data_IF_427988313758
#
_entry.id   IF_427988313758
#
_cell.length_a   1.000
_cell.length_b   1.000
_cell.length_c   1.000
_cell.angle_alpha   90.00
_cell.angle_beta   90.00
_cell.angle_gamma   90.00
#
_symmetry.space_group_name_H-M   'P 1'
#
loop_
_entity.id
_entity.type
_entity.pdbx_description
1 polymer ?
#
# COMPACT_ATOMS: atom_id res chain seq x y z
N UNK A 1 15.03 0.45 -15.84
CA UNK A 1 14.95 1.80 -15.82
C UNK A 1 13.37 2.53 -15.48
N UNK A 2 12.69 2.08 -16.58
CA UNK A 2 11.06 2.20 -17.11
C UNK A 2 10.23 2.01 -15.99
N UNK A 3 9.99 0.28 -15.53
CA UNK A 3 9.84 -0.72 -14.67
C UNK A 3 9.76 0.19 -12.96
N UNK A 4 11.20 0.65 -12.66
CA UNK A 4 11.10 1.41 -11.27
C UNK A 4 10.92 2.62 -11.15
N UNK A 5 10.87 3.67 -12.12
CA UNK A 5 9.96 4.87 -12.58
C UNK A 5 8.44 4.41 -12.50
N UNK A 6 8.06 3.62 -13.12
CA UNK A 6 6.89 3.43 -13.58
C UNK A 6 6.01 2.97 -11.22
N UNK A 7 6.42 2.16 -10.62
CA UNK A 7 6.33 1.88 -9.30
C UNK A 7 6.65 3.48 -8.68
N UNK A 8 7.82 3.66 -8.22
CA UNK A 8 8.04 5.36 -7.59
C UNK A 8 6.88 6.36 -7.90
N UNK A 9 6.40 6.67 -9.34
CA UNK A 9 5.44 7.31 -9.57
C UNK A 9 4.26 7.17 -9.19
N UNK A 10 3.55 5.64 -9.43
CA UNK A 10 2.56 5.31 -9.19
C UNK A 10 2.09 5.47 -7.60
N UNK A 11 2.95 5.24 -6.63
CA UNK A 11 3.06 5.04 -5.14
C UNK A 11 3.19 6.12 -4.68
N UNK A 12 3.93 7.34 -5.03
CA UNK A 12 3.87 8.67 -5.12
C UNK A 12 2.37 9.50 -5.55
N UNK A 13 1.69 9.03 -6.66
CA UNK A 13 0.71 9.35 -6.54
C UNK A 13 -0.34 8.64 -5.94
N UNK A 14 -0.30 7.41 -5.37
CA UNK A 14 -1.40 7.05 -4.64
C UNK A 14 -1.03 7.35 -3.02
N UNK A 15 0.24 8.04 -2.35
CA UNK A 15 0.50 8.62 -1.41
C UNK A 15 -0.61 10.13 -1.40
N UNK A 16 -0.50 10.82 -2.99
CA UNK A 16 -1.09 11.85 -2.12
C UNK A 16 -2.00 12.06 -2.33
N UNK A 17 -3.15 10.79 -3.33
CA UNK A 17 -4.33 10.65 -3.37
C UNK A 17 -4.60 10.42 -1.67
N UNK A 18 -4.51 9.65 -1.27
CA UNK A 18 -4.44 9.34 0.29
C UNK A 18 -4.49 10.71 1.06
N UNK A 19 -3.28 11.49 1.01
CA UNK A 19 -3.71 12.95 1.50
C UNK A 19 -3.98 13.42 1.03
N UNK A 20 -5.14 13.50 0.03
CA UNK A 20 -6.16 14.59 -0.21
C UNK A 20 -7.46 13.81 -0.39
N UNK A 21 -7.58 12.77 1.14
CA UNK A 21 -8.94 11.50 1.18
C UNK A 21 -9.41 11.33 0.30
N UNK A 22 -8.86 11.09 -0.77
CA UNK A 22 -9.45 10.09 -1.73
C UNK A 22 -9.08 8.81 -1.77
N UNK A 23 -9.41 8.10 -0.73
CA UNK A 23 -9.02 6.85 -0.32
C UNK A 23 -9.60 5.78 -1.78
N UNK A 24 -10.65 6.09 -2.19
CA UNK A 24 -10.98 4.89 -3.66
C UNK A 24 -10.12 5.02 -4.47
N UNK A 25 -9.49 6.29 -5.60
CA UNK A 25 -8.33 6.28 -6.09
C UNK A 25 -6.93 6.14 -5.67
N UNK A 26 -6.97 6.12 -4.27
CA UNK A 26 -5.35 5.51 -3.62
C UNK A 26 -5.47 3.95 -3.97
N UNK A 27 -6.60 3.45 -3.55
CA UNK A 27 -6.66 1.85 -3.65
C UNK A 27 -6.72 1.34 -5.30
N UNK A 28 -7.21 2.27 -6.30
CA UNK A 28 -7.09 1.97 -7.61
C UNK A 28 -6.11 2.16 -7.92
N UNK A 29 -4.96 3.24 -7.82
CA UNK A 29 -3.78 3.23 -8.47
C UNK A 29 -2.73 2.09 -7.46
N UNK A 30 -2.90 1.69 -6.15
CA UNK A 30 -2.60 0.93 -5.63
C UNK A 30 -2.50 -0.68 -6.03
N UNK A 31 -3.85 -0.56 -6.49
CA UNK A 31 -4.14 -2.09 -7.52
C UNK A 31 -3.62 -2.30 -8.65
N UNK A 32 -3.16 -1.32 -9.46
CA UNK A 32 -2.82 -1.07 -10.91
C UNK A 32 -1.38 -1.44 -10.66
N UNK A 33 -0.41 -0.63 -9.40
CA UNK A 33 0.69 -1.27 -9.35
C UNK A 33 0.91 -2.69 -9.01
N UNK A 34 0.31 -3.10 -7.99
CA UNK A 34 0.13 -4.12 -7.87
C UNK A 34 -0.04 -5.84 -8.78
N UNK A 35 -0.63 -5.24 -9.95
CA UNK A 35 -1.17 -6.04 -10.65
C UNK A 35 0.15 -6.30 -11.82
N UNK A 36 0.98 -4.89 -11.62
CA UNK A 36 2.26 -5.16 -12.31
C UNK A 36 3.51 -5.79 -11.61
N UNK A 37 3.56 -5.65 -10.40
CA UNK A 37 4.57 -5.72 -9.37
C UNK A 37 3.92 -6.03 -8.01
N UNK A 38 3.32 -7.34 -7.74
CA UNK A 38 2.73 -7.86 -6.36
C UNK A 38 3.80 -7.70 -5.07
N UNK A 39 5.12 -7.48 -5.08
CA UNK A 39 5.67 -7.68 -4.09
C UNK A 39 6.34 -6.01 -3.31
N UNK A 40 5.78 -5.22 -4.16
CA UNK A 40 5.91 -3.58 -3.74
C UNK A 40 4.66 -3.75 -2.71
N UNK A 41 5.97 -4.11 -1.38
CA UNK A 41 5.01 -3.49 0.05
C UNK A 41 4.85 -2.34 0.59
N UNK A 42 5.24 -1.12 -0.04
CA UNK A 42 4.54 0.12 0.25
C UNK A 42 3.18 0.30 -0.25
N UNK A 43 2.68 -0.21 -1.33
CA UNK A 43 1.21 -0.38 -2.06
C UNK A 43 0.16 -0.85 -1.08
N UNK A 44 0.49 -2.22 -0.34
CA UNK A 44 -0.33 -2.64 0.54
C UNK A 44 -0.59 -1.82 1.90
N UNK A 45 0.94 -1.46 2.36
CA UNK A 45 0.23 -0.45 3.17
C UNK A 45 -0.67 0.76 2.69
N UNK A 46 -0.16 1.80 1.64
CA UNK A 46 -1.16 2.27 1.32
C UNK A 46 -2.94 2.22 1.20
N UNK A 47 -3.04 1.15 0.78
CA UNK A 47 -4.22 0.09 0.36
C UNK A 47 -4.90 0.15 2.18
N UNK A 48 -4.02 -0.70 3.19
CA UNK A 48 -4.25 -0.27 4.20
C UNK A 48 -4.94 0.85 5.17
N UNK A 49 -3.99 1.95 4.80
CA UNK A 49 -4.03 3.39 4.77
C UNK A 49 -5.27 3.82 4.95
N UNK A 50 -5.35 4.06 3.50
CA UNK A 50 -6.87 4.65 2.55
C UNK A 50 -8.26 3.69 3.24
N UNK A 51 -8.04 2.44 3.39
CA UNK A 51 -9.46 1.88 3.92
C UNK A 51 -9.61 1.65 5.65
N UNK A 52 -8.28 2.29 6.66
CA UNK A 52 -8.65 2.92 7.84
C UNK A 52 -9.26 4.25 7.75
N UNK A 53 -8.50 5.15 7.14
CA UNK A 53 -8.87 6.33 6.89
C UNK A 53 -10.58 6.38 6.49
N UNK A 54 -11.32 5.48 6.13
CA UNK A 54 -12.73 5.37 5.02
C UNK A 54 -13.52 4.32 6.15
N UNK A 55 -12.86 4.52 7.49
CA UNK A 55 -13.59 3.24 8.33
C UNK A 55 -13.73 1.89 8.20
N UNK A 56 -13.16 1.06 6.91
CA UNK A 56 -13.28 -0.21 7.09
C UNK A 56 -11.90 -1.06 7.05
N UNK A 57 -11.74 -0.93 8.33
CA UNK A 57 -10.58 -1.75 9.70
C UNK A 57 -10.55 -3.25 8.63
N UNK A 58 -11.21 -3.71 8.81
CA UNK A 58 -11.59 -5.44 8.08
C UNK A 58 -11.03 -5.35 6.75
N UNK A 59 -11.36 -4.24 5.57
CA UNK A 59 -10.47 -4.38 4.59
C UNK A 59 -8.92 -4.00 4.71
N UNK A 60 -8.61 -3.43 5.81
CA UNK A 60 -7.50 -3.07 5.61
C UNK A 60 -6.55 -4.20 6.45
N UNK A 61 -6.95 -4.92 7.56
CA UNK A 61 -6.44 -6.90 7.49
C UNK A 61 -6.44 -7.14 6.35
N UNK A 62 -7.37 -7.37 5.66
CA UNK A 62 -7.81 -8.22 4.38
C UNK A 62 -6.17 -8.05 3.57
N UNK A 63 -5.93 -6.68 3.53
CA UNK A 63 -4.73 -6.23 2.56
C UNK A 63 -3.11 -6.29 3.26
N UNK A 64 -3.05 -6.39 4.54
CA UNK A 64 -1.96 -7.11 5.30
C UNK A 64 -1.73 -8.43 5.03
N UNK A 65 -3.05 -9.30 5.07
CA UNK A 65 -2.89 -10.58 4.89
C UNK A 65 -2.45 -11.29 3.92
N UNK A 66 -3.18 -10.52 2.84
CA UNK A 66 -2.62 -10.74 1.25
C UNK A 66 -1.56 -10.44 1.37
N UNK A 67 -0.60 -9.47 1.94
CA UNK A 67 0.79 -8.86 1.66
C UNK A 67 1.55 -10.45 2.26
N UNK A 68 1.28 -10.71 3.24
CA UNK A 68 2.20 -12.07 4.21
C UNK A 68 1.53 -12.83 3.34
N UNK A 69 0.77 -13.51 3.25
CA UNK A 69 0.91 -14.59 2.72
C UNK A 69 1.70 -14.74 0.87
N UNK A 70 1.42 -13.85 0.29
CA UNK A 70 2.47 -13.51 -1.01
C UNK A 70 3.62 -13.83 -0.83
N UNK A 71 4.12 -13.04 0.30
CA UNK A 71 5.52 -13.00 0.63
C UNK A 71 5.81 -13.97 0.97
N UNK A 72 5.14 -14.53 2.26
CA UNK A 72 5.50 -16.21 2.40
C UNK A 72 5.30 -17.65 1.83
N UNK A 73 4.74 -16.79 0.86
CA UNK A 73 4.19 -17.99 -0.38
C UNK A 73 5.25 -18.28 -1.16
N UNK A 74 5.70 -16.70 -1.68
CA UNK A 74 6.59 -17.23 -2.91
C UNK A 74 8.19 -16.86 -2.85
N UNK A 75 8.16 -16.24 -1.93
CA UNK A 75 9.50 -15.39 -1.23
C UNK A 75 10.21 -16.15 0.25
N UNK A 76 9.38 -17.03 1.01
CA UNK A 76 9.88 -17.63 2.46
C UNK A 76 10.34 -16.73 3.47
N UNK A 77 9.95 -15.15 2.91
CA UNK A 77 10.04 -14.13 4.08
C UNK A 77 8.32 -13.49 4.58
N UNK A 78 8.71 -12.97 5.33
CA UNK A 78 7.65 -11.94 6.18
C UNK A 78 7.82 -10.27 5.48
N UNK A 79 6.75 -9.89 5.34
CA UNK A 79 6.69 -8.33 5.01
C UNK A 79 7.37 -7.44 6.60
N UNK A 80 7.76 -6.42 5.98
CA UNK A 80 8.87 -5.76 6.56
C UNK A 80 8.03 -5.18 7.64
N UNK A 81 6.58 -4.77 6.77
CA UNK A 81 5.73 -3.52 7.34
C UNK A 81 5.23 -4.95 8.28
N UNK A 82 4.37 -3.89 9.63
CA UNK A 82 3.10 -4.50 10.05
C UNK A 82 2.54 -3.27 10.37
N UNK A 83 1.03 -3.61 10.43
CA UNK A 83 -0.24 -2.97 10.47
C UNK A 83 -0.37 -2.68 11.45
N UNK A 84 -0.40 -1.13 11.66
CA UNK A 84 -0.68 -0.54 13.26
C UNK A 84 -2.24 -0.02 12.93
N UNK A 85 -2.75 0.65 14.27
CA UNK A 85 -3.98 1.05 13.93
C UNK A 85 -4.23 2.48 13.43
N UNK A 86 -2.85 3.30 13.36
CA UNK A 86 -3.10 4.57 12.86
C UNK A 86 -3.11 4.32 11.23
N UNK A 87 -2.59 3.29 10.61
CA UNK A 87 -1.94 3.11 9.10
C UNK A 87 -0.87 3.68 8.15
N UNK A 88 -0.51 4.70 9.45
CA UNK A 88 0.39 6.24 9.02
C UNK A 88 1.85 5.56 9.62
N UNK A 89 2.68 5.23 9.18
CA UNK A 89 3.96 5.24 9.57
C UNK A 89 4.84 5.78 8.46
N UNK A 90 4.61 6.01 7.23
CA UNK A 90 5.48 6.74 6.41
C UNK A 90 5.35 8.34 5.76
N UNK A 91 4.23 8.80 6.28
CA UNK A 91 3.66 10.41 6.09
C UNK A 91 4.72 11.05 6.94
N UNK A 92 6.25 10.97 6.81
CA UNK A 92 7.06 12.08 6.77
C UNK A 92 8.49 12.08 5.98
N UNK A 93 7.78 13.09 5.24
CA UNK A 93 8.95 14.07 4.49
C UNK A 93 8.09 15.07 4.17
N UNK A 94 7.72 15.95 5.23
CA UNK A 94 8.81 16.91 5.39
C UNK A 94 8.87 17.98 3.81
N UNK A 95 8.55 19.14 3.80
CA UNK A 95 9.41 20.17 3.15
C UNK A 95 10.57 20.24 2.10
#
# INVERSE_FOLDING_TARGET
MLAVRFTELTLATAESLLEADDHTAAIAACRRLLAHDPFVEPAYEVVAAARLAAGDSAGAHRAFRECERLFEGELDIRPTWILNASGVHSLRHVW
#
